data_IF_321994850508
#
_entry.id   IF_321994850508
#
_cell.length_a   1.000
_cell.length_b   1.000
_cell.length_c   1.000
_cell.angle_alpha   90.00
_cell.angle_beta   90.00
_cell.angle_gamma   90.00
#
_symmetry.space_group_name_H-M   'P 1'
#
loop_
_entity.id
_entity.type
_entity.pdbx_description
1 polymer ?
#
# COMPACT_ATOMS: atom_id res chain seq x y z
N UNK A 1 20.59 -3.40 -3.31
CA UNK A 1 19.70 -1.86 -2.94
C UNK A 1 19.51 -2.52 -1.27
N UNK A 2 19.81 -1.84 -0.45
CA UNK A 2 19.60 -2.74 0.89
C UNK A 2 17.91 -1.83 1.15
N UNK A 3 16.92 -2.64 2.34
CA UNK A 3 15.87 -2.12 2.34
C UNK A 3 15.58 -2.62 3.19
N UNK A 4 15.16 -0.96 4.45
CA UNK A 4 15.28 -1.47 5.83
C UNK A 4 13.39 -0.96 5.85
N UNK A 5 12.37 -1.79 7.17
CA UNK A 5 11.38 -1.46 6.97
C UNK A 5 11.12 -1.16 9.11
N UNK A 6 10.21 -0.04 8.60
CA UNK A 6 10.26 0.27 10.47
C UNK A 6 8.97 0.29 10.37
N UNK A 7 8.09 0.31 11.60
CA UNK A 7 6.71 1.07 12.18
C UNK A 7 6.89 2.01 12.15
N UNK A 8 5.95 2.69 11.71
CA UNK A 8 5.21 4.27 11.80
C UNK A 8 5.21 4.19 12.99
N UNK A 9 5.43 5.89 13.60
CA UNK A 9 4.90 6.38 15.24
C UNK A 9 4.37 7.63 14.75
N UNK A 10 3.43 8.52 15.60
CA UNK A 10 2.85 9.22 14.97
C UNK A 10 3.48 10.59 14.58
N UNK A 11 4.71 10.56 15.31
CA UNK A 11 5.44 11.47 14.60
C UNK A 11 5.69 11.46 13.38
N UNK A 12 5.65 10.18 12.59
CA UNK A 12 5.89 9.90 11.19
C UNK A 12 4.81 10.55 10.32
N UNK A 13 3.88 11.61 10.50
CA UNK A 13 2.70 11.70 9.55
C UNK A 13 3.19 12.61 8.53
N UNK A 14 4.18 14.02 9.00
CA UNK A 14 4.77 14.45 7.94
C UNK A 14 5.66 14.10 6.92
N UNK A 15 6.08 12.71 7.49
CA UNK A 15 7.24 11.79 6.40
C UNK A 15 6.06 11.03 5.68
N UNK A 16 4.67 10.85 5.82
CA UNK A 16 3.87 9.54 5.35
C UNK A 16 3.02 10.95 4.10
N UNK A 17 2.68 12.23 4.66
CA UNK A 17 2.30 13.03 3.48
C UNK A 17 2.92 13.45 2.39
N UNK A 18 4.23 13.67 2.96
CA UNK A 18 5.05 14.13 1.53
C UNK A 18 5.19 12.78 0.93
N UNK A 19 5.12 11.85 1.42
CA UNK A 19 5.15 10.20 0.59
C UNK A 19 4.06 9.78 -0.27
N UNK A 20 3.01 9.97 0.16
CA UNK A 20 1.65 9.69 -0.49
C UNK A 20 1.60 10.58 -1.66
N UNK A 21 2.05 12.02 -1.40
CA UNK A 21 1.95 12.85 -2.12
C UNK A 21 2.36 12.95 -3.58
N UNK A 22 4.08 12.49 -3.13
CA UNK A 22 4.79 12.13 -4.24
C UNK A 22 4.29 11.21 -5.03
N UNK A 23 3.92 10.19 -4.23
CA UNK A 23 3.46 8.92 -4.87
C UNK A 23 2.39 9.01 -6.12
N UNK A 24 0.94 9.55 -5.17
CA UNK A 24 -0.33 9.82 -5.89
C UNK A 24 -0.59 10.48 -6.39
N UNK A 25 0.30 11.86 -6.60
CA UNK A 25 0.07 13.03 -7.43
C UNK A 25 -0.12 12.71 -8.90
N UNK A 26 0.44 11.22 -9.62
CA UNK A 26 0.07 11.16 -10.68
C UNK A 26 -1.63 11.06 -10.58
N UNK A 27 -2.36 10.15 -9.68
CA UNK A 27 -3.36 9.90 -9.65
C UNK A 27 -4.08 10.88 -9.41
N UNK A 28 -4.01 11.79 -8.99
CA UNK A 28 -4.45 12.80 -8.79
C UNK A 28 -4.83 13.76 -9.57
N UNK A 29 -3.91 13.88 -11.08
CA UNK A 29 -3.86 14.43 -12.02
C UNK A 29 -4.98 13.37 -12.98
N UNK A 30 -4.45 12.39 -12.99
CA UNK A 30 -5.76 11.63 -13.86
C UNK A 30 -7.36 11.52 -13.55
N UNK A 31 -7.80 11.55 -11.90
CA UNK A 31 -8.84 10.95 -11.62
C UNK A 31 -9.53 12.13 -11.25
N UNK A 32 -8.61 13.47 -11.05
CA UNK A 32 -9.16 14.45 -10.12
C UNK A 32 -9.49 14.68 -8.31
N UNK A 33 -10.02 13.21 -8.15
CA UNK A 33 -9.12 13.31 -6.81
C UNK A 33 -8.77 11.83 -6.33
N UNK A 34 -8.14 11.39 -5.56
CA UNK A 34 -7.35 10.34 -4.77
C UNK A 34 -7.18 10.38 -3.37
N UNK A 35 -7.47 9.16 -2.81
CA UNK A 35 -7.87 9.30 -1.54
C UNK A 35 -6.30 9.26 -0.74
N UNK A 36 -5.56 8.92 -1.59
CA UNK A 36 -3.85 9.29 -0.99
C UNK A 36 -2.84 10.57 -1.46
N UNK A 37 -4.03 11.59 -1.71
CA UNK A 37 -3.40 13.00 -1.97
C UNK A 37 -4.21 13.80 -0.80
N UNK A 38 -3.59 14.50 -0.59
CA UNK A 38 -3.89 15.85 -0.01
C UNK A 38 -4.44 15.63 1.58
N UNK A 39 -4.15 14.35 2.01
CA UNK A 39 -4.61 14.12 3.29
C UNK A 39 -4.04 15.01 4.48
N UNK A 40 -4.46 15.65 5.71
CA UNK A 40 -3.94 16.61 6.20
C UNK A 40 -3.06 15.80 7.46
N UNK A 41 -2.00 16.19 8.13
CA UNK A 41 -2.05 16.08 9.72
C UNK A 41 -2.41 14.89 10.15
N UNK A 42 -3.82 15.46 10.90
CA UNK A 42 -4.40 14.94 11.86
C UNK A 42 -4.92 13.59 11.16
N UNK A 43 -5.29 13.57 10.05
CA UNK A 43 -5.58 12.33 9.40
C UNK A 43 -4.59 11.44 9.24
N UNK A 44 -3.36 11.92 9.05
CA UNK A 44 -2.14 10.20 8.81
C UNK A 44 -2.26 10.56 10.46
N UNK A 45 -1.76 11.23 11.54
CA UNK A 45 -2.07 10.61 12.69
C UNK A 45 -2.93 10.08 13.15
N UNK A 46 -3.98 10.28 12.68
CA UNK A 46 -5.49 8.88 13.33
C UNK A 46 -5.13 7.67 12.47
N UNK A 47 -5.01 7.91 10.97
CA UNK A 47 -4.84 6.53 10.40
C UNK A 47 -3.58 5.60 11.08
N UNK A 48 -2.34 6.48 11.39
CA UNK A 48 -0.87 5.62 11.44
C UNK A 48 -1.70 4.89 12.70
N UNK A 49 -2.53 5.56 13.92
CA UNK A 49 -2.70 4.69 14.97
C UNK A 49 -3.82 3.77 14.93
N UNK A 50 -5.02 4.05 13.73
CA UNK A 50 -5.69 2.72 13.61
C UNK A 50 -5.18 1.84 12.70
N UNK A 51 -4.23 1.90 11.54
CA UNK A 51 -3.73 1.02 10.35
C UNK A 51 -2.41 0.83 10.58
N UNK A 52 -1.54 -0.08 10.67
CA UNK A 52 -0.45 -0.40 10.89
C UNK A 52 -0.05 0.00 9.34
N UNK A 53 1.67 0.92 9.21
CA UNK A 53 2.56 0.99 8.41
C UNK A 53 3.80 1.02 8.58
N UNK A 54 4.40 0.19 7.83
CA UNK A 54 5.66 0.00 7.86
C UNK A 54 6.23 1.09 6.88
N UNK A 55 7.34 1.55 7.49
CA UNK A 55 8.34 2.69 6.32
C UNK A 55 9.01 2.53 5.85
N UNK A 56 8.86 2.03 4.36
CA UNK A 56 10.00 1.52 3.50
C UNK A 56 11.45 2.70 3.52
N UNK A 57 12.87 2.07 3.60
CA UNK A 57 13.99 3.30 3.33
C UNK A 57 15.25 2.07 3.19
N UNK A 58 15.32 2.72 2.00
CA UNK A 58 16.59 2.46 1.00
C UNK A 58 17.83 3.58 1.39
N UNK A 59 18.44 2.63 1.42
CA UNK A 59 19.86 2.74 2.63
C UNK A 59 19.12 4.31 3.77
N UNK A 60 19.21 5.33 3.27
CA UNK A 60 18.78 6.66 4.76
C UNK A 60 17.31 7.07 3.81
N UNK A 61 17.28 6.91 2.82
CA UNK A 61 15.96 7.48 2.42
C UNK A 61 14.87 6.47 2.28
N UNK A 62 13.59 7.73 2.90
CA UNK A 62 12.75 7.19 3.07
C UNK A 62 11.62 7.26 1.66
N UNK A 63 11.30 5.83 0.87
CA UNK A 63 10.54 5.72 -0.40
C UNK A 63 9.59 5.21 -0.62
N UNK A 64 8.96 4.94 0.46
CA UNK A 64 7.22 4.35 0.56
C UNK A 64 7.29 4.05 1.61
N UNK A 65 5.82 3.18 1.99
CA UNK A 65 5.52 2.53 3.09
C UNK A 65 4.31 1.50 2.40
N UNK A 66 3.86 0.50 3.77
CA UNK A 66 3.11 -0.55 3.10
C UNK A 66 2.29 -0.51 4.59
N UNK A 67 0.39 -0.65 4.26
CA UNK A 67 0.23 -0.72 5.30
C UNK A 67 -0.31 -1.90 5.53
N UNK A 68 -0.53 -2.56 6.50
CA UNK A 68 -1.34 -4.22 6.60
C UNK A 68 -2.25 -4.08 8.08
N UNK A 69 -3.52 -4.48 7.97
CA UNK A 69 -4.04 -4.29 9.04
C UNK A 69 -5.45 -5.93 9.20
N UNK A 70 -5.36 -6.24 10.29
CA UNK A 70 -6.26 -7.53 10.45
C UNK A 70 -7.71 -7.18 10.46
N UNK A 71 -8.29 -7.46 9.53
CA UNK A 71 -9.49 -6.30 9.37
C UNK A 71 -10.93 -7.48 10.22
N UNK A 72 -10.57 -9.04 9.97
CA UNK A 72 -11.30 -10.17 10.31
C UNK A 72 -10.40 -11.18 10.47
N UNK A 73 -10.37 -12.29 11.95
CA UNK A 73 -9.58 -13.41 11.85
C UNK A 73 -9.07 -14.12 11.12
N UNK A 74 -7.78 -13.91 10.57
CA UNK A 74 -6.47 -14.72 9.74
C UNK A 74 -6.81 -14.03 8.58
N UNK A 75 -7.77 -12.02 8.36
CA UNK A 75 -8.15 -11.99 7.32
C UNK A 75 -7.24 -10.67 7.41
N UNK A 76 -6.28 -10.24 6.59
CA UNK A 76 -5.22 -9.11 6.76
C UNK A 76 -5.41 -7.84 5.41
N UNK A 77 -5.86 -6.93 5.69
CA UNK A 77 -6.03 -5.78 4.45
C UNK A 77 -4.57 -4.98 4.02
N UNK A 78 -4.24 -5.41 3.03
CA UNK A 78 -3.18 -4.47 2.36
C UNK A 78 -4.17 -2.73 2.28
N UNK A 79 -3.97 -1.83 3.04
CA UNK A 79 -4.70 -0.89 2.72
C UNK A 79 -3.85 0.33 1.77
N UNK A 80 -2.54 -0.05 1.85
CA UNK A 80 -1.86 1.08 0.89
C UNK A 80 -0.25 0.72 0.43
N UNK A 81 0.15 0.60 -0.73
CA UNK A 81 1.88 0.19 -0.88
C UNK A 81 1.65 1.37 -1.90
N UNK A 82 2.63 1.82 -1.47
CA UNK A 82 3.26 2.80 -2.19
C UNK A 82 4.67 3.50 -2.26
N UNK A 83 5.02 3.94 -3.46
CA UNK A 83 6.44 3.93 -3.89
C UNK A 83 6.99 5.36 -4.54
N UNK A 84 7.72 6.36 -4.01
CA UNK A 84 7.85 7.61 -4.73
C UNK A 84 8.29 7.41 -6.50
N UNK A 85 8.02 8.08 -6.87
CA UNK A 85 8.18 8.24 -8.19
C UNK A 85 9.69 7.57 -8.31
N UNK A 86 10.57 7.94 -8.20
CA UNK A 86 12.20 7.79 -8.86
C UNK A 86 12.54 6.65 -7.91
N UNK A 87 11.85 5.81 -7.11
CA UNK A 87 12.47 4.29 -6.86
C UNK A 87 11.13 3.63 -7.25
N UNK A 88 10.27 3.92 -7.83
CA UNK A 88 9.86 2.71 -8.32
C UNK A 88 10.06 2.13 -9.83
N UNK A 89 9.56 0.72 -9.98
CA UNK A 89 10.30 0.11 -10.77
C UNK A 89 11.68 -0.82 -10.92
N UNK A 90 11.85 -0.88 -9.63
CA UNK A 90 13.30 -1.40 -8.96
C UNK A 90 13.05 -2.16 -7.99
N UNK A 91 11.74 -2.83 -8.15
CA UNK A 91 11.24 -4.16 -7.58
C UNK A 91 10.94 -4.09 -6.17
N UNK A 92 11.38 -2.73 -5.68
CA UNK A 92 11.13 -1.99 -3.68
C UNK A 92 9.83 -2.48 -3.51
N UNK A 93 8.31 -2.38 -4.34
CA UNK A 93 7.29 -2.39 -4.18
C UNK A 93 6.83 -4.22 -3.78
N UNK A 94 7.68 -5.33 -4.78
CA UNK A 94 8.14 -6.96 -4.52
C UNK A 94 8.18 -6.99 -3.15
N UNK A 95 9.76 -6.48 -2.83
CA UNK A 95 10.11 -6.84 -1.81
C UNK A 95 9.40 -6.36 -0.53
N UNK A 96 8.80 -5.23 -0.25
CA UNK A 96 8.21 -4.90 0.40
C UNK A 96 6.76 -5.96 0.51
N UNK A 97 6.11 -6.31 -0.36
CA UNK A 97 5.20 -7.30 0.00
C UNK A 97 5.64 -8.26 0.57
N UNK A 98 6.65 -9.21 0.02
CA UNK A 98 7.23 -10.34 0.40
C UNK A 98 7.60 -10.49 1.68
N UNK A 99 8.39 -9.01 2.39
CA UNK A 99 8.65 -8.67 3.65
C UNK A 99 7.83 -8.99 4.84
N UNK A 100 6.47 -8.22 4.37
CA UNK A 100 4.82 -8.47 5.17
C UNK A 100 4.40 -9.59 5.19
N UNK A 101 4.18 -10.25 3.83
CA UNK A 101 4.09 -11.55 4.42
C UNK A 101 4.63 -12.34 4.84
N UNK A 102 6.09 -12.83 5.03
CA UNK A 102 6.77 -13.14 5.77
C UNK A 102 6.41 -13.00 7.17
N UNK A 103 5.71 -11.79 7.87
CA UNK A 103 5.70 -11.69 9.10
C UNK A 103 4.63 -12.61 9.80
N UNK A 104 4.07 -13.24 8.99
CA UNK A 104 2.65 -14.09 9.20
C UNK A 104 2.90 -15.65 8.94
N UNK A 105 1.89 -16.26 9.93
CA UNK A 105 2.12 -17.60 9.39
C UNK A 105 1.25 -17.84 8.46
N UNK A 106 1.15 -19.75 8.16
CA UNK A 106 0.15 -20.01 7.59
C UNK A 106 -0.98 -19.71 7.66
N UNK A 107 -2.34 -19.99 7.19
CA UNK A 107 -3.52 -20.08 7.38
C UNK A 107 -4.17 -18.42 7.23
N UNK A 108 -3.08 -17.71 6.69
CA UNK A 108 -3.33 -16.36 6.78
C UNK A 108 -3.88 -15.99 5.34
N UNK A 109 -5.15 -14.72 5.28
CA UNK A 109 -5.08 -14.50 4.05
C UNK A 109 -4.87 -13.15 3.70
N UNK A 110 -4.48 -12.59 2.87
CA UNK A 110 -4.08 -11.03 2.86
C UNK A 110 -5.56 -10.73 1.45
N UNK A 111 -5.87 -9.36 1.59
CA UNK A 111 -6.93 -8.91 0.31
C UNK A 111 -6.17 -7.62 -0.11
N UNK A 112 -7.15 -6.68 -0.84
CA UNK A 112 -6.52 -5.44 -1.12
C UNK A 112 -7.77 -5.31 -2.72
N UNK A 113 -7.66 -4.03 -2.52
CA UNK A 113 -8.36 -3.30 -3.96
C UNK A 113 -7.90 -2.50 -4.63
N UNK A 114 -7.66 -2.26 -6.05
CA UNK A 114 -7.32 -1.46 -6.48
C UNK A 114 -8.36 -1.03 -8.04
N UNK A 115 -7.56 0.29 -8.38
CA UNK A 115 -8.94 0.67 -9.32
C UNK A 115 -8.97 -0.65 -10.88
N UNK A 116 -9.97 -0.76 -11.40
CA UNK A 116 -10.13 -1.88 -12.16
C UNK A 116 -9.54 -1.38 -13.74
N UNK A 117 -9.56 -0.12 -13.63
CA UNK A 117 -9.01 0.63 -15.30
C UNK A 117 -7.27 0.43 -14.95
N UNK A 118 -7.08 0.61 -13.51
CA UNK A 118 -5.05 0.44 -13.33
C UNK A 118 -4.89 -1.13 -13.73
N UNK A 119 -4.17 -1.06 -15.05
CA UNK A 119 -4.06 -2.55 -15.72
C UNK A 119 -2.71 -2.45 -14.78
N UNK A 120 -1.54 -1.94 -14.61
CA UNK A 120 -0.56 -1.94 -14.24
C UNK A 120 -0.15 -2.35 -12.65
N UNK A 121 -1.07 -1.68 -11.67
CA UNK A 121 -1.30 -2.37 -11.01
C UNK A 121 -1.81 -3.96 -10.48
N UNK A 122 -2.90 -4.10 -10.90
CA UNK A 122 -3.25 -5.30 -11.17
C UNK A 122 -2.35 -6.46 -11.57
N UNK A 123 -1.51 -6.20 -12.61
CA UNK A 123 -0.28 -7.05 -13.11
C UNK A 123 0.33 -7.14 -12.11
N UNK A 124 0.82 -5.86 -11.31
CA UNK A 124 1.84 -6.15 -10.23
C UNK A 124 1.39 -6.76 -9.31
N UNK A 125 0.14 -6.79 -9.21
CA UNK A 125 0.03 -7.94 -7.47
C UNK A 125 -0.15 -8.95 -8.19
N UNK A 126 -1.24 -9.38 -9.10
CA UNK A 126 -1.06 -11.00 -9.89
C UNK A 126 0.02 -11.46 -10.36
N UNK A 127 1.08 -10.48 -11.02
CA UNK A 127 2.12 -11.64 -11.48
C UNK A 127 3.14 -11.57 -11.02
N UNK A 128 3.60 -10.71 -9.91
CA UNK A 128 4.78 -10.42 -9.16
C UNK A 128 4.57 -10.42 -7.29
N UNK A 129 3.48 -10.40 -7.11
CA UNK A 129 2.88 -10.48 -5.94
C UNK A 129 2.36 -12.15 -5.49
N UNK A 130 1.81 -12.54 -6.38
CA UNK A 130 1.26 -14.02 -6.29
C UNK A 130 -0.32 -14.08 -5.86
N UNK A 131 -1.26 -12.62 -5.97
CA UNK A 131 -2.41 -12.44 -6.11
C UNK A 131 -3.27 -12.67 -7.15
N UNK A 132 -4.77 -13.37 -6.63
CA UNK A 132 -5.55 -13.30 -7.77
C UNK A 132 -6.82 -12.52 -8.05
N UNK A 133 -7.49 -12.41 -8.42
CA UNK A 133 -8.74 -11.23 -8.87
C UNK A 133 -9.44 -12.62 -8.81
N UNK A 134 -10.88 -11.86 -7.47
CA UNK A 134 -11.16 -12.75 -6.80
C UNK A 134 -12.99 -12.04 -7.35
N UNK A 135 -13.04 -10.85 -7.82
CA UNK A 135 -14.01 -9.90 -8.00
C UNK A 135 -14.04 -8.39 -7.77
N UNK A 136 -14.96 -7.80 -8.16
CA UNK A 136 -15.14 -6.28 -8.97
C UNK A 136 -16.34 -5.54 -7.78
N UNK A 137 -16.13 -4.80 -7.26
CA UNK A 137 -16.92 -4.28 -6.44
C UNK A 137 -16.70 -2.43 -6.67
N UNK A 138 -17.70 -1.55 -5.70
CA UNK A 138 -17.10 -0.52 -6.14
C UNK A 138 -16.89 0.31 -4.43
N UNK A 139 -16.17 1.27 -4.95
CA UNK A 139 -15.43 2.37 -4.00
C UNK A 139 -15.62 3.65 -3.91
N UNK A 140 -16.72 4.08 -3.59
CA UNK A 140 -16.84 5.87 -3.72
C UNK A 140 -17.95 4.86 -5.42
N UNK A 141 -17.44 6.13 -6.17
CA UNK A 141 -17.61 6.22 -7.74
C UNK A 141 -16.56 5.54 -8.43
N UNK A 142 -15.74 4.69 -7.97
CA UNK A 142 -14.38 4.08 -8.75
C UNK A 142 -14.81 2.88 -8.36
N UNK A 143 -15.12 1.98 -9.68
CA UNK A 143 -14.90 0.52 -10.01
C UNK A 143 -13.57 -0.14 -9.52
N UNK A 144 -13.79 -0.98 -8.56
CA UNK A 144 -11.99 -1.49 -8.01
C UNK A 144 -12.10 -3.16 -8.44
N UNK A 145 -10.95 -3.45 -8.21
CA UNK A 145 -11.36 -5.16 -8.32
C UNK A 145 -10.12 -5.40 -7.25
N UNK A 146 -11.18 -6.93 -6.53
CA UNK A 146 -10.83 -7.18 -5.46
C UNK A 146 -9.51 -8.47 -5.46
N UNK A 147 -8.28 -8.28 -5.11
CA UNK A 147 -7.50 -9.38 -5.14
C UNK A 147 -7.04 -9.99 -4.13
N UNK A 148 -6.51 -11.44 -4.01
CA UNK A 148 -6.50 -12.22 -2.55
C UNK A 148 -5.33 -12.97 -2.92
N UNK A 149 -5.04 -13.15 -2.02
CA UNK A 149 -3.54 -13.96 -1.69
C UNK A 149 -4.02 -14.78 -0.53
N UNK A 150 -3.83 -16.41 -0.38
CA UNK A 150 -3.81 -17.48 1.09
C UNK A 150 -2.61 -17.80 1.57
N UNK A 151 -2.31 -17.78 2.41
CA UNK A 151 -0.79 -18.05 2.94
C UNK A 151 -1.04 -19.72 2.97
#
# INVERSE_FOLDING_TARGET
MELRYRKAVVQDAALLIDTDNAAFYGDYIKYGVCPGYGKTKEMLEHSILQHPKYIITCGEVPVGYISCKETEPDVHTIGCLCIIPPFQRKGIGTQAMKHVLSQYGEGKTFTLITPADNTENIRFYTEKCGFRMVGVEMDGSVKVVRLMLKK
#
